data_IF_398633934993
#
_entry.id   IF_398633934993
#
_cell.length_a   1.000
_cell.length_b   1.000
_cell.length_c   1.000
_cell.angle_alpha   90.00
_cell.angle_beta   90.00
_cell.angle_gamma   90.00
#
_symmetry.space_group_name_H-M   'P 1'
#
loop_
_entity.id
_entity.type
_entity.pdbx_description
1 polymer ?
#
# COMPACT_ATOMS: atom_id res chain seq x y z
N UNK A 1 9.45 30.66 -29.86
CA UNK A 1 10.24 29.91 -29.29
C UNK A 1 10.36 28.83 -29.46
N UNK A 2 11.06 27.76 -29.97
CA UNK A 2 10.78 26.16 -30.56
C UNK A 2 11.31 25.64 -28.95
N UNK A 3 10.02 24.93 -28.03
CA UNK A 3 10.02 24.12 -26.90
C UNK A 3 10.92 23.28 -27.15
N UNK A 4 10.93 22.16 -28.27
CA UNK A 4 11.14 21.00 -29.00
C UNK A 4 12.54 20.39 -28.56
N UNK A 5 13.76 21.61 -27.99
CA UNK A 5 14.90 21.53 -27.37
C UNK A 5 14.22 21.18 -25.51
N UNK A 6 14.05 21.77 -25.00
CA UNK A 6 13.29 21.62 -23.84
C UNK A 6 12.24 20.39 -23.45
N UNK A 7 11.79 19.62 -24.26
CA UNK A 7 10.91 18.47 -24.29
C UNK A 7 12.03 17.37 -23.61
N UNK A 8 13.13 17.17 -25.02
CA UNK A 8 13.62 15.89 -24.89
C UNK A 8 14.24 15.64 -23.22
N UNK A 9 15.09 16.79 -22.65
CA UNK A 9 15.50 16.77 -21.19
C UNK A 9 14.56 16.48 -20.51
N UNK A 10 13.52 17.17 -20.12
CA UNK A 10 12.31 17.28 -19.29
C UNK A 10 12.08 15.50 -19.58
N UNK A 11 11.52 14.78 -21.08
CA UNK A 11 11.14 13.11 -20.61
C UNK A 11 12.38 12.79 -20.17
N UNK A 12 13.99 13.27 -20.23
CA UNK A 12 14.76 12.48 -20.42
C UNK A 12 14.31 11.95 -18.54
N UNK A 13 14.53 13.40 -17.65
CA UNK A 13 14.20 13.18 -16.09
C UNK A 13 13.10 13.28 -15.65
N UNK A 14 12.05 12.89 -16.40
CA UNK A 14 10.91 11.48 -16.25
C UNK A 14 10.72 10.88 -16.11
N UNK A 15 11.72 10.01 -17.02
CA UNK A 15 11.81 8.57 -16.83
C UNK A 15 13.05 8.04 -16.24
N UNK A 16 14.17 8.72 -16.20
CA UNK A 16 15.13 8.61 -15.09
C UNK A 16 14.39 8.74 -13.72
N UNK A 17 13.92 9.83 -13.33
CA UNK A 17 12.63 9.60 -12.46
C UNK A 17 11.88 8.58 -11.87
N UNK A 18 11.14 8.10 -13.00
CA UNK A 18 10.40 6.79 -12.78
C UNK A 18 11.09 5.56 -12.67
N UNK A 19 12.13 5.44 -13.58
CA UNK A 19 13.39 4.31 -12.95
C UNK A 19 13.99 4.38 -11.95
N UNK A 20 14.21 5.66 -11.56
CA UNK A 20 14.71 5.65 -9.86
C UNK A 20 13.97 5.09 -9.17
N UNK A 21 12.56 5.59 -9.29
CA UNK A 21 11.55 4.60 -8.07
C UNK A 21 11.41 3.11 -8.01
N UNK A 22 11.41 2.49 -9.35
CA UNK A 22 12.10 1.37 -9.53
C UNK A 22 12.97 0.45 -8.80
N UNK A 23 14.47 1.41 -8.53
CA UNK A 23 15.07 1.49 -6.79
C UNK A 23 14.80 1.16 -5.67
N UNK A 24 15.44 0.25 -4.82
CA UNK A 24 15.50 0.23 -3.68
C UNK A 24 15.67 1.44 -2.66
N UNK A 25 16.88 2.25 -3.80
CA UNK A 25 17.57 3.30 -3.23
C UNK A 25 16.27 4.66 -3.19
N UNK A 26 15.18 4.51 -4.66
CA UNK A 26 14.17 5.54 -4.59
C UNK A 26 13.16 5.59 -3.89
N UNK A 27 12.67 4.36 -3.45
CA UNK A 27 11.36 3.96 -2.93
C UNK A 27 11.90 3.96 -1.66
N UNK A 28 12.81 4.07 -0.94
CA UNK A 28 13.66 4.40 0.79
C UNK A 28 13.40 5.70 0.53
N UNK A 29 13.98 6.74 -0.52
CA UNK A 29 13.63 8.29 -0.54
C UNK A 29 12.31 8.47 0.46
N UNK A 30 11.39 7.79 -1.17
CA UNK A 30 9.67 8.62 -0.96
C UNK A 30 9.59 7.97 0.53
N UNK A 31 9.64 6.64 1.14
CA UNK A 31 9.29 6.48 2.18
C UNK A 31 9.54 6.98 3.33
N UNK A 32 10.81 7.66 3.65
CA UNK A 32 11.63 8.59 4.33
C UNK A 32 11.20 10.14 4.64
N UNK A 33 10.79 10.50 3.06
CA UNK A 33 9.77 11.56 2.62
C UNK A 33 8.75 11.69 3.73
N UNK A 34 7.89 10.52 3.40
CA UNK A 34 6.55 10.48 4.61
C UNK A 34 6.93 10.33 5.68
N UNK A 35 7.41 10.02 6.54
CA UNK A 35 8.07 9.87 7.64
C UNK A 35 8.78 10.48 8.53
N UNK A 36 8.82 11.69 8.13
CA UNK A 36 10.38 12.75 8.66
C UNK A 36 8.97 14.02 9.58
N UNK A 37 7.68 13.73 9.27
CA UNK A 37 7.22 14.33 10.63
C UNK A 37 6.40 13.74 11.11
N UNK A 38 6.46 13.97 12.54
CA UNK A 38 6.07 13.47 13.77
C UNK A 38 4.52 13.41 13.47
N UNK A 39 4.06 12.03 14.07
CA UNK A 39 2.47 12.16 13.81
C UNK A 39 1.69 13.07 15.05
N UNK A 40 0.70 13.65 14.72
CA UNK A 40 0.36 14.20 15.58
C UNK A 40 0.56 15.72 15.84
N UNK A 41 1.49 16.30 14.83
CA UNK A 41 1.91 17.08 15.30
C UNK A 41 1.13 18.70 14.02
N UNK A 42 0.85 17.80 12.78
CA UNK A 42 0.29 18.94 11.94
C UNK A 42 -1.32 17.55 11.42
N UNK A 43 -2.10 17.64 11.59
CA UNK A 43 -3.06 17.29 10.74
C UNK A 43 -3.21 16.91 9.51
N UNK A 44 -3.35 17.77 8.92
CA UNK A 44 -3.51 18.13 7.08
C UNK A 44 -2.31 17.36 6.51
N UNK A 45 -0.56 17.20 7.35
CA UNK A 45 0.29 17.12 6.89
C UNK A 45 0.22 15.08 7.24
N UNK A 46 -0.25 15.09 8.64
CA UNK A 46 -0.33 13.50 8.17
C UNK A 46 -1.48 12.60 7.38
N UNK A 47 -2.43 13.76 7.38
CA UNK A 47 -3.25 12.73 5.95
C UNK A 47 -2.38 13.05 4.72
N UNK A 48 -1.81 13.99 4.49
CA UNK A 48 -0.91 13.60 3.01
C UNK A 48 0.08 12.66 3.44
N UNK A 49 0.65 12.73 4.06
CA UNK A 49 2.00 11.42 4.31
C UNK A 49 1.14 9.92 4.55
N UNK A 50 -0.14 9.76 5.21
CA UNK A 50 -0.62 8.46 4.99
C UNK A 50 -1.19 8.04 3.37
N UNK A 51 -1.72 9.34 3.04
CA UNK A 51 -2.07 8.96 1.69
C UNK A 51 -0.86 9.12 0.53
N UNK A 52 0.41 9.79 1.09
CA UNK A 52 1.86 9.14 0.40
C UNK A 52 2.15 7.67 0.72
N UNK A 53 2.55 7.27 1.45
CA UNK A 53 2.59 5.60 1.98
C UNK A 53 2.05 5.12 1.23
N UNK A 54 0.72 5.17 1.24
CA UNK A 54 -0.72 4.71 0.95
C UNK A 54 -0.73 4.25 -1.02
N UNK A 55 -0.30 5.06 -1.34
CA UNK A 55 0.25 5.35 -2.66
C UNK A 55 1.60 4.54 -3.14
N UNK A 56 2.38 4.70 -2.39
CA UNK A 56 4.12 3.99 -2.64
C UNK A 56 3.64 2.54 -2.32
N UNK A 57 3.06 2.03 -1.87
CA UNK A 57 2.55 0.44 -1.35
C UNK A 57 1.60 0.23 -2.25
N UNK A 58 0.79 0.71 -2.91
CA UNK A 58 -0.04 0.78 -3.91
C UNK A 58 1.00 0.21 -5.40
N UNK A 59 1.44 1.52 -5.91
CA UNK A 59 2.96 1.40 -6.91
C UNK A 59 4.14 0.38 -6.70
N UNK A 60 4.36 -0.67 -5.26
CA UNK A 60 4.68 -1.78 -4.98
C UNK A 60 4.47 -2.94 -5.61
N UNK A 61 2.93 -2.65 -5.24
CA UNK A 61 2.11 -4.22 -5.35
C UNK A 61 2.15 -4.08 -6.65
N UNK A 62 1.95 -3.02 -7.43
CA UNK A 62 1.45 -3.03 -9.10
C UNK A 62 2.59 -3.50 -10.14
N UNK A 63 3.62 -3.23 -9.60
CA UNK A 63 4.98 -3.31 -9.71
C UNK A 63 5.95 -5.30 -9.45
N UNK A 64 4.86 -5.85 -8.54
CA UNK A 64 5.59 -7.21 -8.35
C UNK A 64 6.19 -7.36 -6.62
N UNK A 65 6.57 -5.95 -6.31
CA UNK A 65 7.35 -5.84 -5.26
C UNK A 65 6.94 -6.02 -3.87
N UNK A 66 6.43 -7.05 -3.66
CA UNK A 66 5.70 -7.85 -2.43
C UNK A 66 5.47 -7.33 -1.44
N UNK A 67 7.18 -7.85 -1.18
CA UNK A 67 7.41 -7.62 0.27
C UNK A 67 7.60 -6.29 0.90
N UNK A 68 8.31 -5.38 -0.51
CA UNK A 68 8.41 -3.85 -0.14
C UNK A 68 7.18 -3.24 0.68
N UNK A 69 6.00 -3.71 -0.81
CA UNK A 69 5.20 -3.00 -0.60
C UNK A 69 4.19 -3.64 0.54
N UNK A 70 4.53 -4.77 1.13
CA UNK A 70 3.86 -4.79 2.65
C UNK A 70 4.54 -4.05 3.65
N UNK A 71 5.81 -4.29 3.31
CA UNK A 71 6.49 -3.20 4.48
C UNK A 71 6.25 -1.56 4.75
N UNK A 72 5.80 -1.60 3.72
CA UNK A 72 5.69 -0.01 3.51
C UNK A 72 4.36 0.39 3.82
N UNK A 73 2.99 -0.24 3.47
CA UNK A 73 2.03 -0.21 4.09
C UNK A 73 1.86 -0.65 5.21
N UNK A 74 2.52 -1.88 5.86
CA UNK A 74 2.53 -1.96 7.45
C UNK A 74 2.82 -0.74 8.31
N UNK A 75 4.11 -0.06 7.77
CA UNK A 75 4.95 0.94 8.64
C UNK A 75 3.52 2.37 8.45
N UNK A 76 2.57 2.34 7.35
CA UNK A 76 1.66 3.53 7.46
C UNK A 76 0.21 2.94 8.44
N UNK A 77 0.31 1.51 8.86
CA UNK A 77 -0.76 1.29 9.66
C UNK A 77 -0.41 1.34 11.14
N UNK A 78 1.11 0.70 11.13
CA UNK A 78 2.00 1.09 12.21
C UNK A 78 1.51 2.68 12.79
N UNK A 79 1.91 3.50 11.94
CA UNK A 79 1.71 5.00 12.28
C UNK A 79 0.61 5.85 12.61
N UNK A 80 -0.50 5.17 12.07
CA UNK A 80 -1.65 5.82 12.53
C UNK A 80 -2.74 5.26 12.56
N UNK A 81 -2.28 4.00 12.86
CA UNK A 81 -3.28 3.07 13.34
C UNK A 81 -4.69 2.79 13.01
N UNK A 82 -5.60 2.74 13.43
CA UNK A 82 -6.83 2.24 12.80
C UNK A 82 -8.35 3.67 12.52
N UNK A 83 -7.49 4.53 13.34
CA UNK A 83 -7.81 6.13 12.72
C UNK A 83 -7.39 6.53 12.12
N UNK A 84 -6.01 6.01 10.60
CA UNK A 84 -6.00 6.47 9.37
C UNK A 84 -6.89 5.70 8.45
N UNK A 85 -7.13 7.10 7.70
CA UNK A 85 -8.33 7.08 6.57
C UNK A 85 -8.06 6.00 5.78
N UNK A 86 -6.79 5.55 5.48
CA UNK A 86 -6.32 4.52 4.48
C UNK A 86 -6.21 3.10 5.10
N UNK A 87 -6.25 3.12 6.42
CA UNK A 87 -6.38 2.10 7.31
C UNK A 87 -7.19 0.51 6.82
N UNK A 88 -8.02 0.50 6.66
CA UNK A 88 -8.45 -0.71 5.93
C UNK A 88 -8.18 -1.37 4.45
N UNK A 89 -8.21 -0.30 3.81
CA UNK A 89 -7.69 -0.28 2.52
C UNK A 89 -5.81 -0.82 2.12
N UNK A 90 -5.21 -0.01 3.24
CA UNK A 90 -4.21 -1.09 3.50
C UNK A 90 -3.68 -2.50 4.07
N UNK A 91 -4.52 -2.69 4.86
CA UNK A 91 -4.51 -4.29 5.55
C UNK A 91 -5.24 -5.15 3.95
N UNK A 92 -6.34 -4.73 3.58
CA UNK A 92 -6.67 -5.47 2.09
C UNK A 92 -5.89 -5.82 1.32
N UNK A 93 -4.92 -4.63 0.92
CA UNK A 93 -3.80 -5.12 0.59
C UNK A 93 -2.76 -6.03 0.48
N UNK A 94 -2.23 -5.67 2.06
CA UNK A 94 -1.77 -6.54 2.62
C UNK A 94 -2.12 -7.64 2.90
N UNK A 95 -3.13 -7.91 2.85
CA UNK A 95 -3.29 -9.70 2.64
C UNK A 95 -3.33 -10.25 1.14
N UNK A 96 -3.21 -9.03 0.41
CA UNK A 96 -2.47 -9.50 -1.44
C UNK A 96 -1.22 -9.37 -1.39
N UNK A 97 -0.28 -9.00 -0.52
CA UNK A 97 1.01 -9.23 -0.51
C UNK A 97 1.42 -10.55 0.05
N UNK A 98 0.64 -11.01 1.13
CA UNK A 98 1.12 -11.93 1.52
C UNK A 98 0.08 -13.15 0.84
N UNK A 99 -0.69 -13.31 0.86
CA UNK A 99 -1.02 -14.42 -0.65
C UNK A 99 0.19 -14.41 -1.45
N UNK A 100 0.61 -13.59 -2.04
CA UNK A 100 1.79 -13.32 -3.15
C UNK A 100 3.15 -14.16 -2.47
N UNK A 101 3.29 -13.78 -1.43
CA UNK A 101 4.55 -14.36 -0.21
C UNK A 101 4.32 -15.94 0.44
N UNK A 102 3.03 -16.33 -0.10
CA UNK A 102 3.15 -17.94 0.59
C UNK A 102 2.72 -17.78 1.85
N UNK A 103 2.37 -16.50 2.48
CA UNK A 103 1.92 -16.06 3.77
C UNK A 103 0.59 -15.96 4.32
N UNK A 104 0.48 -17.51 3.57
CA UNK A 104 -1.00 -17.56 3.80
C UNK A 104 -2.00 -17.51 5.14
N UNK A 105 -1.58 -17.83 6.27
CA UNK A 105 -1.80 -17.57 7.72
C UNK A 105 -2.05 -16.28 7.94
N UNK A 106 -1.20 -15.78 8.08
CA UNK A 106 -0.94 -14.01 8.27
C UNK A 106 -2.21 -13.02 7.01
N UNK A 107 -1.96 -13.89 5.38
CA UNK A 107 -3.37 -13.23 5.04
C UNK A 107 -4.50 -13.94 5.37
N UNK A 108 -4.96 -15.14 5.63
CA UNK A 108 -6.10 -15.08 6.33
C UNK A 108 -6.78 -14.54 7.25
N UNK A 109 -5.90 -14.38 8.56
CA UNK A 109 -6.04 -13.20 9.48
C UNK A 109 -6.61 -12.58 9.08
N UNK A 110 -5.65 -11.76 8.06
CA UNK A 110 -6.14 -10.20 8.14
C UNK A 110 -7.28 -10.31 7.40
N UNK A 111 -7.90 -10.95 6.45
CA UNK A 111 -8.80 -10.77 5.68
C UNK A 111 -9.91 -11.64 6.49
N UNK A 112 -9.81 -12.29 7.52
CA UNK A 112 -11.04 -12.54 8.84
C UNK A 112 -11.13 -11.07 9.72
N UNK A 113 -10.15 -10.00 10.07
CA UNK A 113 -10.29 -8.97 10.23
C UNK A 113 -10.89 -7.60 10.07
N UNK A 114 -11.08 -7.96 8.49
CA UNK A 114 -11.65 -7.02 7.23
C UNK A 114 -12.87 -7.38 7.99
N UNK A 115 -13.28 -8.62 7.42
CA UNK A 115 -14.77 -9.31 7.34
C UNK A 115 -15.62 -8.86 9.40
N UNK A 116 -14.45 -8.93 10.15
CA UNK A 116 -15.09 -8.60 11.51
C UNK A 116 -15.73 -7.32 11.54
N UNK A 117 -14.66 -6.42 10.93
CA UNK A 117 -14.83 -4.95 10.65
C UNK A 117 -16.24 -4.40 10.34
N UNK A 118 -16.49 -5.39 9.13
CA UNK A 118 -17.56 -4.98 7.94
C UNK A 118 -16.59 -3.54 7.07
N UNK A 119 -15.31 -4.06 6.65
CA UNK A 119 -14.75 -2.72 6.16
C UNK A 119 -14.99 -2.09 5.09
N UNK A 120 -15.69 -3.21 4.46
CA UNK A 120 -16.57 -2.78 3.00
C UNK A 120 -17.54 -1.40 3.58
N UNK A 121 -18.26 -1.12 4.67
CA UNK A 121 -19.07 -0.27 5.22
C UNK A 121 -18.01 1.19 5.20
N UNK A 122 -17.00 0.91 5.81
CA UNK A 122 -15.91 2.41 6.23
C UNK A 122 -15.57 2.36 5.13
N UNK A 123 -14.55 1.13 3.79
CA UNK A 123 -13.90 1.73 2.78
C UNK A 123 -14.28 1.26 1.58
N UNK A 124 -15.12 1.73 0.87
CA UNK A 124 -15.48 0.98 -0.72
C UNK A 124 -14.79 0.68 -1.59
N UNK A 125 -13.33 0.89 -1.51
CA UNK A 125 -11.88 0.22 -2.29
C UNK A 125 -11.81 -1.40 -1.73
N UNK A 126 -12.53 -1.28 -0.33
CA UNK A 126 -11.97 -2.87 0.23
C UNK A 126 -13.20 -3.48 -0.39
N UNK A 127 -13.48 -5.29 -0.61
CA UNK A 127 -14.13 -6.21 -1.15
C UNK A 127 -15.25 -6.20 -0.73
N UNK A 128 -16.48 -6.73 -0.52
CA UNK A 128 -17.74 -6.68 0.18
C UNK A 128 -16.96 -7.85 0.98
N UNK A 129 -17.80 -8.22 2.14
CA UNK A 129 -17.75 -9.73 2.75
C UNK A 129 -17.61 -11.00 2.60
N UNK A 130 -18.80 -10.81 1.80
CA UNK A 130 -18.87 -12.19 0.37
C UNK A 130 -17.68 -12.70 -0.41
N UNK A 131 -17.39 -11.82 -1.11
CA UNK A 131 -15.82 -11.76 -1.67
C UNK A 131 -14.81 -11.95 -0.75
N UNK A 132 -14.87 -11.49 0.37
CA UNK A 132 -13.55 -11.62 1.75
C UNK A 132 -13.36 -12.96 1.96
N UNK A 133 -15.06 -13.76 2.40
CA UNK A 133 -14.99 -14.93 2.83
C UNK A 133 -14.92 -15.95 2.17
N UNK A 134 -15.19 -16.10 0.55
CA UNK A 134 -15.12 -16.36 -0.46
C UNK A 134 -13.15 -16.61 -0.21
N UNK A 135 -12.26 -15.69 -0.73
CA UNK A 135 -11.37 -15.85 -0.90
C UNK A 135 -10.47 -16.49 -0.12
N UNK A 136 -11.15 -16.11 2.19
CA UNK A 136 -10.83 -16.78 2.94
C UNK A 136 -10.82 -18.07 2.93
N UNK A 137 -11.88 -18.82 2.91
CA UNK A 137 -12.04 -20.31 2.32
C UNK A 137 -11.16 -20.87 1.50
N UNK A 138 -10.77 -19.90 0.48
CA UNK A 138 -10.19 -20.53 -0.51
C UNK A 138 -8.71 -20.98 0.04
N UNK A 139 -7.95 -19.80 1.15
CA UNK A 139 -7.05 -19.91 1.37
C UNK A 139 -7.07 -20.69 2.28
N UNK A 140 -7.63 -21.49 3.01
CA UNK A 140 -8.20 -22.17 4.42
C UNK A 140 -8.07 -23.96 3.61
N UNK A 141 -9.22 -23.81 2.68
CA UNK A 141 -9.22 -25.35 1.74
C UNK A 141 -7.86 -25.64 0.95
N UNK A 142 -7.29 -24.72 0.60
CA UNK A 142 -6.08 -25.41 -0.54
C UNK A 142 -4.74 -25.20 0.24
N UNK A 143 -4.51 -24.37 1.13
CA UNK A 143 -3.78 -24.55 1.89
C UNK A 143 -3.46 -24.98 3.18
N UNK A 144 -4.56 -25.65 3.70
CA UNK A 144 -4.86 -26.53 4.79
C UNK A 144 -4.95 -25.69 6.20
N UNK A 145 -5.19 -24.39 6.20
CA UNK A 145 -5.06 -23.41 7.71
C UNK A 145 -6.52 -23.57 8.10
#
# INVERSE_FOLDING_TARGET
>A
MDLTFLKWPIIILVIAGIAFLFTSPGVNFLVNHYTKATVGADFAKDLSDESGLTRIGGYLLFTWQYQKAYDTMNLAVARYGPEGRHYYYNLYRMARCLDRLERYRESYNILMDLISANAHDADNRVADNDNLRLRASKLKEVHGL
#
